data_IF_058076408510
#
_entry.id   IF_058076408510
#
_cell.length_a   1.000
_cell.length_b   1.000
_cell.length_c   1.000
_cell.angle_alpha   90.00
_cell.angle_beta   90.00
_cell.angle_gamma   90.00
#
_symmetry.space_group_name_H-M   'P 1'
#
loop_
_entity.id
_entity.type
_entity.pdbx_description
1 polymer ?
#
# COMPACT_ATOMS: atom_id res chain seq x y z
N UNK A 1 -18.26 -4.92 -1.74
CA UNK A 1 -16.53 -4.55 -1.66
C UNK A 1 -16.49 -3.65 -1.34
N UNK A 2 -15.91 -2.97 -0.99
CA UNK A 2 -14.90 -1.44 -0.84
C UNK A 2 -13.61 -1.23 -1.49
N UNK A 3 -13.61 -0.54 -2.18
CA UNK A 3 -12.01 -0.10 -3.05
C UNK A 3 -11.44 1.40 -2.32
N UNK A 4 -10.24 1.34 -2.10
CA UNK A 4 -9.40 2.02 -1.94
C UNK A 4 -8.43 2.41 -3.16
N UNK A 5 -8.25 3.36 -3.63
CA UNK A 5 -7.95 4.31 -4.30
C UNK A 5 -6.95 5.22 -4.14
N UNK A 6 -5.44 5.33 -3.70
CA UNK A 6 -4.72 7.04 -3.01
C UNK A 6 -3.28 7.02 -4.26
N UNK A 7 -2.94 8.06 -4.67
CA UNK A 7 -2.29 8.62 -5.37
C UNK A 7 -1.66 9.53 -4.59
N UNK A 8 -0.14 9.05 -4.22
CA UNK A 8 0.76 10.21 -3.11
C UNK A 8 1.80 10.45 -3.79
N UNK A 9 1.69 11.80 -4.56
CA UNK A 9 2.96 12.29 -5.17
C UNK A 9 4.59 11.94 -4.40
N UNK A 10 6.08 12.28 -5.01
CA UNK A 10 6.51 12.27 -3.89
C UNK A 10 7.97 12.71 -4.81
N UNK A 11 9.00 13.26 -4.61
CA UNK A 11 10.40 13.39 -4.82
C UNK A 11 11.54 12.57 -4.96
N UNK A 12 11.03 11.38 -3.88
CA UNK A 12 12.20 10.48 -3.56
C UNK A 12 12.86 9.46 -5.22
N UNK A 13 13.74 9.36 -5.21
CA UNK A 13 14.15 8.45 -6.21
C UNK A 13 13.78 7.07 -6.35
N UNK A 14 13.74 6.08 -7.54
CA UNK A 14 13.65 4.65 -7.51
C UNK A 14 13.48 3.92 -6.06
N UNK A 15 15.18 3.83 -6.20
CA UNK A 15 15.60 3.52 -5.13
C UNK A 15 14.80 3.28 -3.88
N UNK A 16 14.98 4.63 -3.35
CA UNK A 16 14.68 4.96 -2.01
C UNK A 16 12.63 5.02 -1.82
N UNK A 17 11.97 4.38 -3.09
CA UNK A 17 10.66 4.45 -3.26
C UNK A 17 10.28 3.28 -2.85
N UNK A 18 10.94 2.12 -3.54
CA UNK A 18 11.33 0.56 -3.28
C UNK A 18 11.32 0.23 -2.24
N UNK A 19 12.77 1.03 -1.15
CA UNK A 19 12.70 0.39 -0.03
C UNK A 19 12.06 0.83 1.18
N UNK A 20 11.29 2.14 0.48
CA UNK A 20 10.27 2.58 1.67
C UNK A 20 8.67 1.27 1.25
N UNK A 21 8.39 1.16 0.11
CA UNK A 21 7.56 0.53 -0.02
C UNK A 21 7.80 -1.02 0.33
N UNK A 22 9.00 -1.74 0.62
CA UNK A 22 9.79 -2.72 1.00
C UNK A 22 9.67 -2.82 2.81
N UNK A 23 9.60 -1.85 3.08
CA UNK A 23 9.75 -1.53 4.40
C UNK A 23 8.34 -1.41 5.25
N UNK A 24 7.15 -0.89 4.30
CA UNK A 24 5.79 -1.07 4.44
C UNK A 24 5.15 -2.54 4.42
N UNK A 25 5.61 -2.91 3.23
CA UNK A 25 5.26 -4.49 3.23
C UNK A 25 5.74 -5.62 4.11
N UNK A 26 6.76 -5.39 4.71
CA UNK A 26 7.36 -6.19 6.09
C UNK A 26 6.76 -5.89 7.19
N UNK A 27 6.61 -4.56 7.25
CA UNK A 27 5.48 -4.13 8.59
C UNK A 27 4.18 -4.96 8.99
N UNK A 28 3.84 -4.77 7.22
CA UNK A 28 2.14 -5.72 7.12
C UNK A 28 2.55 -7.06 7.31
N UNK A 29 3.33 -7.80 6.77
CA UNK A 29 3.65 -9.06 7.04
C UNK A 29 3.59 -9.60 8.60
N UNK A 30 4.55 -8.88 9.38
CA UNK A 30 4.59 -9.28 10.69
C UNK A 30 3.57 -8.90 11.37
N UNK A 31 3.38 -7.87 10.47
CA UNK A 31 2.10 -7.37 11.89
C UNK A 31 0.80 -7.99 11.80
N UNK A 32 0.16 -8.16 10.37
CA UNK A 32 -0.98 -8.75 9.79
C UNK A 32 -1.21 -10.00 9.00
N UNK A 33 0.31 -10.85 9.03
CA UNK A 33 -0.08 -12.26 8.49
C UNK A 33 -0.18 -11.99 7.21
N UNK A 34 0.27 -10.52 6.08
CA UNK A 34 -0.28 -10.54 5.00
C UNK A 34 0.96 -11.31 4.26
N UNK A 35 0.76 -11.79 2.92
CA UNK A 35 1.97 -11.72 1.74
C UNK A 35 1.98 -11.03 1.04
N UNK A 36 3.36 -10.90 0.66
CA UNK A 36 3.67 -9.58 -0.49
C UNK A 36 4.19 -10.18 -1.45
N UNK A 37 4.16 -9.76 -2.90
CA UNK A 37 4.82 -10.00 -4.07
C UNK A 37 5.21 -8.75 -4.63
N UNK A 38 6.57 -9.06 -5.22
CA UNK A 38 7.09 -8.25 -6.17
C UNK A 38 6.69 -8.68 -7.83
N UNK A 39 5.96 -7.37 -8.67
CA UNK A 39 5.51 -7.62 -9.65
C UNK A 39 5.66 -6.65 -10.74
N UNK A 40 7.43 -6.70 -11.34
CA UNK A 40 8.16 -5.69 -12.24
C UNK A 40 7.96 -4.03 -10.87
N UNK A 41 7.33 -3.43 -11.37
CA UNK A 41 7.47 -1.90 -10.74
C UNK A 41 6.34 -1.87 -9.88
N UNK A 42 5.21 -2.86 -9.32
CA UNK A 42 4.30 -2.94 -8.44
C UNK A 42 4.67 -3.85 -7.44
N UNK A 43 3.88 -3.80 -6.19
CA UNK A 43 3.95 -4.92 -5.25
C UNK A 43 2.77 -4.67 -4.74
N UNK A 44 2.21 -6.41 -5.34
CA UNK A 44 1.06 -7.01 -4.96
C UNK A 44 1.09 -7.57 -3.42
N UNK A 45 0.13 -6.89 -2.63
CA UNK A 45 -0.59 -7.36 -1.12
C UNK A 45 -1.16 -7.93 -1.23
N UNK A 46 -1.43 -9.33 0.04
CA UNK A 46 -2.58 -10.42 -0.82
C UNK A 46 -3.10 -10.50 1.25
N UNK A 47 -4.07 -10.75 1.65
CA UNK A 47 -4.19 -11.78 3.12
C UNK A 47 -5.70 -11.67 3.21
N UNK A 48 -6.17 -12.23 4.37
CA UNK A 48 -7.60 -12.26 4.88
C UNK A 48 -8.35 -10.84 4.76
N UNK A 49 -9.67 -11.07 3.68
CA UNK A 49 -10.67 -10.06 3.38
C UNK A 49 -9.88 -8.79 3.28
N UNK A 50 -8.29 -8.66 2.58
CA UNK A 50 -7.70 -7.84 1.88
C UNK A 50 -6.57 -8.01 0.68
N UNK A 51 -7.28 -7.63 -0.55
CA UNK A 51 -6.39 -7.37 -1.46
C UNK A 51 -5.63 -6.12 -1.90
N UNK A 52 -4.45 -6.00 -2.58
CA UNK A 52 -4.19 -4.38 -2.19
C UNK A 52 -2.73 -4.34 -4.03
N UNK A 53 -2.72 -2.86 -4.20
CA UNK A 53 -1.64 -3.31 -4.61
C UNK A 53 -0.57 -1.75 -4.63
N UNK A 54 0.65 -2.02 -4.95
CA UNK A 54 0.91 -0.71 -4.84
C UNK A 54 1.94 -0.16 -6.26
N UNK A 55 1.85 0.42 -7.16
CA UNK A 55 2.35 0.70 -8.19
C UNK A 55 3.40 2.02 -7.97
N UNK A 56 4.30 1.78 -8.82
CA UNK A 56 6.19 2.63 -8.46
C UNK A 56 5.41 3.33 -9.78
N UNK A 57 5.18 4.93 -9.75
CA UNK A 57 4.99 5.37 -10.82
C UNK A 57 6.05 6.68 -10.54
N UNK A 58 6.60 7.28 -11.95
CA UNK A 58 7.71 8.27 -12.02
C UNK A 58 6.77 9.32 -11.41
N UNK A 59 7.59 9.92 -9.40
CA UNK A 59 7.33 10.88 -9.11
C UNK A 59 5.65 10.42 -8.22
N UNK A 60 5.46 9.36 -8.51
CA UNK A 60 4.03 9.00 -7.59
C UNK A 60 4.29 7.47 -6.90
N UNK A 61 3.39 7.03 -6.19
CA UNK A 61 2.78 5.89 -6.13
C UNK A 61 1.60 5.79 -5.89
N UNK A 62 1.00 4.92 -6.59
CA UNK A 62 -0.47 4.66 -6.29
C UNK A 62 -0.69 3.37 -5.71
N UNK A 63 -1.78 3.47 -4.54
CA UNK A 63 -2.29 2.33 -3.66
C UNK A 63 -3.59 1.83 -4.09
N UNK A 64 -3.80 0.42 -4.24
CA UNK A 64 -4.83 0.22 -4.70
C UNK A 64 -5.35 -0.85 -3.34
N UNK A 65 -6.28 -0.94 -2.82
CA UNK A 65 -6.74 -1.77 -2.17
C UNK A 65 -8.21 -2.32 -2.46
N UNK A 66 -8.99 -3.31 -2.63
CA UNK A 66 -9.80 -4.25 -2.38
C UNK A 66 -10.20 -4.95 -0.59
N UNK A 67 -11.25 -4.13 0.02
CA UNK A 67 -11.96 -5.03 1.38
C UNK A 67 -12.30 -5.74 1.34
N UNK A 68 -12.40 -6.47 1.89
CA UNK A 68 -13.62 -7.53 2.22
C UNK A 68 -14.83 -7.12 2.57
N UNK A 69 -16.09 -7.74 2.74
CA UNK A 69 -17.07 -7.55 3.60
C UNK A 69 -16.89 -6.66 4.82
N UNK A 70 -16.44 -7.78 5.87
CA UNK A 70 -15.74 -7.56 7.25
C UNK A 70 -14.96 -6.15 7.53
N UNK A 71 -14.10 -5.40 6.11
CA UNK A 71 -13.26 -4.64 6.00
C UNK A 71 -14.19 -3.20 6.12
N UNK A 72 -14.77 -3.79 5.26
CA UNK A 72 -15.83 -2.43 4.54
C UNK A 72 -16.43 -1.03 5.33
N UNK A 73 -16.62 -1.37 6.44
CA UNK A 73 -16.74 -0.38 7.08
C UNK A 73 -16.09 0.62 7.71
N UNK A 74 -15.16 -0.31 7.60
CA UNK A 74 -13.56 0.74 8.07
C UNK A 74 -12.63 0.94 6.90
N UNK A 75 -13.19 0.85 5.67
CA UNK A 75 -12.25 1.73 4.55
C UNK A 75 -11.68 3.11 5.21
N UNK A 76 -12.72 4.12 5.53
CA UNK A 76 -11.52 5.29 6.32
C UNK A 76 -10.54 5.49 6.75
N UNK A 77 -11.02 4.22 7.98
CA UNK A 77 -9.43 3.87 8.78
C UNK A 77 -8.43 3.55 8.25
N UNK A 78 -8.63 2.99 7.09
CA UNK A 78 -7.75 1.98 6.40
C UNK A 78 -7.15 2.89 5.57
N UNK A 79 -7.76 3.89 4.99
CA UNK A 79 -7.16 5.13 4.11
C UNK A 79 -6.93 5.78 4.41
N UNK A 80 -7.13 6.41 5.46
CA UNK A 80 -6.42 7.21 6.22
C UNK A 80 -4.92 6.99 6.52
N UNK A 81 -5.03 5.82 7.66
CA UNK A 81 -3.83 5.13 7.77
C UNK A 81 -3.05 4.60 6.79
N UNK A 82 -3.32 4.12 5.37
CA UNK A 82 -2.38 4.12 4.19
C UNK A 82 -1.88 5.80 3.97
N UNK A 83 -2.48 6.68 3.86
CA UNK A 83 -2.39 8.08 3.51
C UNK A 83 -0.94 8.69 4.56
N UNK A 84 -1.48 8.22 5.96
CA UNK A 84 -0.14 8.76 6.86
C UNK A 84 1.34 7.70 6.87
N UNK A 85 0.98 6.82 6.41
CA UNK A 85 2.05 6.60 6.06
C UNK A 85 3.15 6.23 5.04
N UNK A 86 2.16 5.98 3.67
CA UNK A 86 2.71 7.01 2.44
C UNK A 86 3.15 8.35 3.21
N UNK A 87 2.63 9.44 3.47
CA UNK A 87 3.25 10.83 3.66
C UNK A 87 4.80 10.55 4.80
N UNK A 88 4.66 9.71 6.19
CA UNK A 88 5.51 9.60 6.71
C UNK A 88 7.02 8.84 5.71
N UNK A 89 6.85 8.11 5.01
CA UNK A 89 7.82 7.67 3.90
C UNK A 89 8.27 7.87 3.10
N UNK A 90 7.68 8.82 2.09
CA UNK A 90 7.50 9.12 1.14
C UNK A 90 7.54 11.11 1.11
N UNK A 91 6.66 11.21 2.13
CA UNK A 91 6.89 12.94 2.15
C UNK A 91 8.46 13.89 2.35
#
# INVERSE_FOLDING_TARGET
>A
MSRIDIEHAHSRTPEQVRQAVEGIAARLQERHGLSSRWEGDSLALGGPGIDGRIELLPGKVRVQAELGFLFSALQGLVESEIRRVLAEKLG
#
